data_IF_332960372495
#
_entry.id   IF_332960372495
#
_cell.length_a   1.000
_cell.length_b   1.000
_cell.length_c   1.000
_cell.angle_alpha   90.00
_cell.angle_beta   90.00
_cell.angle_gamma   90.00
#
_symmetry.space_group_name_H-M   'P 1'
#
loop_
_entity.id
_entity.type
_entity.pdbx_description
1 polymer ?
#
# COMPACT_ATOMS: atom_id res chain seq x y z
N UNK A 1 -18.84 13.93 -26.89
CA UNK A 1 -17.53 13.42 -26.05
C UNK A 1 -18.64 12.97 -24.98
N UNK A 2 -18.25 11.63 -24.00
CA UNK A 2 -18.56 11.14 -22.68
C UNK A 2 -17.88 11.84 -21.93
N UNK A 3 -18.81 11.57 -20.93
CA UNK A 3 -18.85 12.27 -19.82
C UNK A 3 -17.41 11.97 -18.88
N UNK A 4 -16.80 10.52 -19.36
CA UNK A 4 -15.78 10.08 -18.89
C UNK A 4 -14.48 10.64 -19.59
N UNK A 5 -14.97 11.30 -20.30
CA UNK A 5 -13.20 12.17 -21.30
C UNK A 5 -13.46 13.14 -21.04
N UNK A 6 -14.89 13.52 -20.35
CA UNK A 6 -14.51 14.91 -19.82
C UNK A 6 -13.57 15.15 -18.72
N UNK A 7 -14.29 14.04 -17.80
CA UNK A 7 -13.41 14.32 -16.73
C UNK A 7 -11.97 14.20 -16.74
N UNK A 8 -10.95 12.36 -17.63
CA UNK A 8 -9.86 12.21 -17.83
C UNK A 8 -9.31 13.48 -18.34
N UNK A 9 -9.74 14.01 -18.91
CA UNK A 9 -8.99 15.65 -19.62
C UNK A 9 -8.58 16.60 -18.69
N UNK A 10 -9.37 16.61 -17.58
CA UNK A 10 -8.93 17.54 -16.54
C UNK A 10 -8.49 16.90 -15.36
N UNK A 11 -8.12 15.29 -15.87
CA UNK A 11 -7.27 14.51 -14.73
C UNK A 11 -8.33 14.03 -13.44
N UNK A 12 -9.39 14.09 -13.71
CA UNK A 12 -10.33 14.15 -12.56
C UNK A 12 -10.75 12.44 -13.12
N UNK A 13 -11.22 12.06 -11.97
CA UNK A 13 -12.23 10.46 -11.91
C UNK A 13 -13.01 10.81 -11.13
N UNK A 14 -14.08 9.30 -11.18
CA UNK A 14 -14.95 9.43 -10.29
C UNK A 14 -14.29 7.64 -9.48
N UNK A 15 -14.29 7.20 -8.74
CA UNK A 15 -14.57 6.16 -7.97
C UNK A 15 -16.35 5.11 -7.84
N UNK A 16 -16.21 4.26 -8.82
CA UNK A 16 -17.51 3.27 -9.34
C UNK A 16 -18.35 3.00 -7.94
N UNK A 17 -17.50 2.94 -6.62
CA UNK A 17 -18.12 2.58 -5.34
C UNK A 17 -18.39 3.27 -4.31
N UNK A 18 -17.34 4.28 -4.10
CA UNK A 18 -17.56 5.22 -3.37
C UNK A 18 -18.75 6.48 -3.61
N UNK A 19 -17.99 6.33 -5.31
CA UNK A 19 -19.01 7.57 -5.94
C UNK A 19 -18.22 9.15 -5.52
N UNK A 20 -17.15 8.93 -4.99
CA UNK A 20 -16.34 10.84 -5.05
C UNK A 20 -15.66 10.61 -5.92
N UNK A 21 -15.84 12.01 -6.37
CA UNK A 21 -14.76 12.43 -7.30
C UNK A 21 -13.17 12.71 -6.98
N UNK A 22 -12.44 12.62 -7.89
CA UNK A 22 -10.89 12.41 -7.49
C UNK A 22 -10.38 13.06 -8.10
N UNK A 23 -9.26 14.19 -7.96
CA UNK A 23 -8.02 14.73 -8.44
C UNK A 23 -6.96 13.88 -8.48
N UNK A 24 -6.80 13.34 -9.78
CA UNK A 24 -5.37 12.00 -10.06
C UNK A 24 -4.32 13.36 -10.48
N UNK A 25 -4.26 14.64 -10.56
CA UNK A 25 -3.37 15.06 -10.67
C UNK A 25 -1.88 14.67 -9.67
N UNK A 26 -0.90 14.71 -9.80
CA UNK A 26 0.33 14.04 -8.97
C UNK A 26 0.48 14.81 -8.12
N UNK A 27 0.33 16.53 -7.72
CA UNK A 27 0.53 17.18 -6.72
C UNK A 27 -0.80 17.14 -5.44
N UNK A 28 -1.89 16.46 -6.51
CA UNK A 28 -2.88 16.59 -5.27
C UNK A 28 -3.25 14.96 -5.06
N UNK A 29 -3.80 14.10 -5.93
CA UNK A 29 -4.43 12.41 -5.49
C UNK A 29 -4.83 12.59 -4.35
N UNK A 30 -6.56 13.03 -4.52
CA UNK A 30 -7.04 13.63 -3.40
C UNK A 30 -9.06 13.49 -4.22
N UNK A 31 -9.75 13.11 -3.11
CA UNK A 31 -10.90 12.96 -3.44
C UNK A 31 -11.70 14.45 -2.86
N UNK A 32 -12.07 15.10 -4.05
CA UNK A 32 -12.57 16.40 -3.65
C UNK A 32 -14.11 16.28 -3.31
N UNK A 33 -14.45 17.71 -2.64
CA UNK A 33 -16.06 17.68 -2.51
C UNK A 33 -16.62 17.99 -3.84
N UNK A 34 -18.04 17.16 -4.12
CA UNK A 34 -18.74 17.32 -5.22
C UNK A 34 -19.37 18.77 -5.31
N UNK A 35 -18.88 19.57 -4.73
CA UNK A 35 -19.36 21.17 -5.19
C UNK A 35 -18.83 21.89 -6.41
N UNK A 36 -19.93 22.18 -7.79
CA UNK A 36 -18.82 22.91 -8.66
C UNK A 36 -18.58 23.86 -8.76
N UNK A 37 -18.56 24.65 -7.39
CA UNK A 37 -17.78 26.22 -6.66
C UNK A 37 -16.67 25.75 -6.45
N UNK A 38 -16.51 24.65 -5.72
CA UNK A 38 -15.19 24.18 -5.11
C UNK A 38 -14.53 23.19 -5.91
N UNK A 39 -14.55 22.39 -6.32
CA UNK A 39 -13.97 21.87 -8.19
C UNK A 39 -13.53 23.09 -8.61
N UNK A 40 -14.35 23.75 -9.32
CA UNK A 40 -13.81 25.08 -10.02
C UNK A 40 -13.01 25.81 -9.48
N UNK A 41 -12.98 25.80 -8.33
CA UNK A 41 -12.02 26.56 -7.43
C UNK A 41 -10.45 26.11 -7.09
N UNK A 42 -10.90 24.57 -6.55
CA UNK A 42 -9.55 23.79 -6.51
C UNK A 42 -8.57 24.12 -7.87
N UNK A 43 -9.59 23.56 -8.96
CA UNK A 43 -8.65 23.45 -10.49
C UNK A 43 -7.77 24.80 -10.87
N UNK A 44 -8.39 25.66 -10.61
CA UNK A 44 -7.97 27.67 -10.33
C UNK A 44 -6.70 27.64 -9.70
N UNK A 45 -6.54 27.45 -8.30
CA UNK A 45 -5.58 27.41 -7.42
C UNK A 45 -4.76 25.86 -7.61
N UNK A 46 -5.26 25.19 -7.51
CA UNK A 46 -4.27 23.97 -7.44
C UNK A 46 -3.63 23.93 -8.87
N UNK A 47 -3.96 23.56 -10.10
CA UNK A 47 -3.65 23.21 -11.50
C UNK A 47 -3.58 24.36 -12.42
N UNK A 48 -4.32 26.05 -12.07
CA UNK A 48 -4.11 27.10 -12.88
C UNK A 48 -5.02 27.13 -14.42
N UNK A 49 -5.76 25.91 -14.21
CA UNK A 49 -7.21 25.72 -15.60
C UNK A 49 -7.86 27.13 -15.61
N UNK A 50 -7.95 27.61 -16.95
CA UNK A 50 -8.14 28.40 -17.26
C UNK A 50 -10.19 28.15 -17.34
N UNK A 51 -10.44 29.68 -16.65
CA UNK A 51 -11.92 29.54 -16.93
C UNK A 51 -13.02 29.24 -17.56
N UNK A 52 -12.70 29.67 -19.02
CA UNK A 52 -13.32 28.79 -20.10
C UNK A 52 -13.69 27.35 -20.12
N UNK A 53 -12.27 26.74 -19.67
CA UNK A 53 -12.15 25.09 -19.35
C UNK A 53 -13.04 24.46 -18.09
N UNK A 54 -12.54 25.04 -17.23
CA UNK A 54 -13.75 25.07 -16.18
C UNK A 54 -14.96 24.61 -16.19
N UNK A 55 -15.27 25.63 -17.26
CA UNK A 55 -17.09 25.67 -17.13
C UNK A 55 -17.79 24.50 -17.62
N UNK A 56 -16.98 23.61 -18.58
CA UNK A 56 -17.37 21.81 -18.60
C UNK A 56 -17.49 21.67 -17.95
N UNK A 57 -16.13 21.33 -16.42
CA UNK A 57 -16.35 20.68 -15.42
C UNK A 57 -17.65 20.73 -14.82
N UNK A 58 -17.23 21.94 -14.36
CA UNK A 58 -18.57 22.58 -13.74
C UNK A 58 -19.98 21.94 -13.81
N UNK A 59 -20.26 22.78 -15.85
CA UNK A 59 -21.51 22.10 -16.13
C UNK A 59 -21.80 20.61 -16.15
N UNK A 60 -20.88 19.78 -16.10
CA UNK A 60 -20.88 18.03 -16.26
C UNK A 60 -21.87 17.82 -14.70
N UNK A 61 -20.85 18.45 -13.77
CA UNK A 61 -21.17 18.08 -12.24
C UNK A 61 -22.18 18.70 -11.69
N UNK A 62 -22.96 19.64 -12.23
CA UNK A 62 -23.78 20.17 -11.74
C UNK A 62 -24.96 19.15 -12.37
N UNK A 63 -24.54 18.40 -13.07
CA UNK A 63 -25.93 17.50 -13.74
C UNK A 63 -25.64 16.16 -12.87
N UNK A 64 -24.58 15.84 -12.09
CA UNK A 64 -24.28 14.53 -11.80
C UNK A 64 -23.99 15.04 -9.49
N UNK A 65 -24.34 15.90 -9.20
CA UNK A 65 -24.05 16.05 -7.97
C UNK A 65 -24.94 15.68 -7.51
N UNK A 66 -25.98 14.57 -7.50
CA UNK A 66 -26.83 13.99 -6.78
C UNK A 66 -26.29 12.31 -7.02
N UNK A 67 -25.75 12.12 -7.37
CA UNK A 67 -24.52 10.67 -7.14
C UNK A 67 -23.48 10.79 -6.85
N UNK A 68 -22.79 11.81 -6.64
CA UNK A 68 -21.94 12.09 -6.30
C UNK A 68 -21.82 11.74 -4.44
N UNK A 69 -21.04 11.42 -3.40
CA UNK A 69 -20.95 11.42 -2.16
C UNK A 69 -19.63 12.46 -1.81
N UNK A 70 -19.91 12.97 -0.78
CA UNK A 70 -18.97 13.71 0.31
C UNK A 70 -17.73 12.92 0.88
N UNK A 71 -16.16 13.38 0.41
CA UNK A 71 -15.46 12.22 1.12
C UNK A 71 -15.29 12.11 2.31
N UNK A 72 -15.89 12.85 3.05
CA UNK A 72 -16.01 12.32 4.44
C UNK A 72 -17.05 11.45 5.18
N UNK A 73 -17.86 11.49 4.46
CA UNK A 73 -19.51 10.53 4.41
C UNK A 73 -19.16 9.65 3.56
N UNK A 74 -18.22 9.46 2.31
CA UNK A 74 -18.05 8.54 1.24
C UNK A 74 -17.47 6.58 1.89
N UNK A 75 -18.28 5.77 1.69
CA UNK A 75 -17.46 4.48 2.58
C UNK A 75 -16.17 4.36 2.29
N UNK A 76 -15.30 3.78 3.61
CA UNK A 76 -13.93 3.73 3.72
C UNK A 76 -13.66 2.60 2.86
N UNK A 77 -12.98 1.89 2.09
CA UNK A 77 -11.97 1.01 1.53
C UNK A 77 -11.80 -0.47 2.46
N UNK A 78 -12.33 -1.64 2.01
CA UNK A 78 -11.68 -2.59 2.81
C UNK A 78 -10.00 -2.77 2.91
N UNK A 79 -9.43 -2.77 3.98
CA UNK A 79 -8.33 -3.20 4.27
C UNK A 79 -7.46 -4.71 3.92
N UNK A 80 -6.46 -4.19 3.01
CA UNK A 80 -6.25 -5.02 1.95
C UNK A 80 -6.34 -4.67 0.23
N UNK A 81 -6.93 -3.69 0.54
CA UNK A 81 -7.32 -3.37 -0.89
C UNK A 81 -5.90 -3.29 -1.68
N UNK A 82 -5.97 -3.30 -3.28
CA UNK A 82 -4.94 -2.85 -4.13
C UNK A 82 -5.21 -1.00 -4.27
N UNK A 83 -3.45 -0.99 -4.14
CA UNK A 83 -2.92 1.02 -4.02
C UNK A 83 -3.78 1.27 -5.19
N UNK A 84 -4.57 2.25 -5.11
CA UNK A 84 -5.41 2.91 -6.19
C UNK A 84 -3.93 4.07 -6.41
N UNK A 85 -3.56 3.81 -7.67
CA UNK A 85 -2.41 5.34 -8.18
C UNK A 85 -3.23 6.86 -8.08
N UNK A 86 -4.40 6.66 -8.34
CA UNK A 86 -5.32 8.41 -8.10
C UNK A 86 -5.40 8.78 -6.83
N UNK A 87 -4.86 8.39 -5.64
CA UNK A 87 -4.77 8.67 -3.96
C UNK A 87 -3.17 8.42 -3.60
N UNK A 88 -3.39 9.29 -2.68
CA UNK A 88 -1.82 9.72 -2.12
C UNK A 88 -1.53 7.99 -1.23
N UNK A 89 -0.61 7.92 -1.67
CA UNK A 89 0.19 6.78 -0.64
C UNK A 89 0.20 7.74 0.57
N UNK A 90 -0.11 7.18 2.22
CA UNK A 90 0.21 7.62 3.44
C UNK A 90 1.17 6.03 3.58
N UNK A 91 3.02 6.64 4.56
CA UNK A 91 3.33 5.77 5.16
C UNK A 91 2.68 5.98 6.82
N UNK A 92 2.21 5.35 6.83
CA UNK A 92 1.43 5.13 7.93
C UNK A 92 1.85 4.13 8.86
N UNK A 93 0.63 4.27 10.11
CA UNK A 93 1.14 3.29 11.23
C UNK A 93 -0.35 2.55 12.19
N UNK A 94 -0.64 1.50 12.16
CA UNK A 94 -1.82 1.01 12.75
C UNK A 94 -1.06 0.61 14.13
N UNK A 95 -2.57 0.51 15.19
CA UNK A 95 -2.39 0.27 16.17
C UNK A 95 -2.63 -1.43 16.33
N UNK A 96 -1.88 -2.55 17.23
CA UNK A 96 -2.03 -3.78 17.04
C UNK A 96 -3.37 -3.96 18.07
N UNK A 97 -3.68 -3.64 18.38
CA UNK A 97 -5.15 -3.57 19.84
C UNK A 97 -5.94 -2.83 19.70
N UNK A 98 -6.34 -1.87 18.53
CA UNK A 98 -7.34 -1.43 17.93
C UNK A 98 -7.41 -0.56 16.50
N UNK A 99 -8.63 0.11 15.96
CA UNK A 99 -8.72 0.54 14.57
C UNK A 99 -7.99 1.66 14.89
N UNK A 100 -7.51 2.09 15.81
CA UNK A 100 -6.55 3.71 15.20
C UNK A 100 -5.62 3.50 14.37
N UNK A 101 -5.09 4.13 13.20
CA UNK A 101 -4.70 4.46 12.47
C UNK A 101 -4.21 6.08 12.20
N UNK A 102 -2.69 5.82 11.66
CA UNK A 102 -2.48 8.01 11.96
C UNK A 102 -1.39 7.81 10.37
N UNK A 103 -0.88 8.34 10.01
CA UNK A 103 0.37 9.18 9.70
C UNK A 103 1.72 8.90 10.46
N UNK A 104 1.27 9.36 11.38
CA UNK A 104 2.46 10.02 12.49
C UNK A 104 2.31 9.07 13.54
N UNK A 105 3.81 8.14 13.71
CA UNK A 105 4.35 7.41 14.74
C UNK A 105 4.22 8.34 16.37
N UNK A 106 4.57 9.77 16.32
CA UNK A 106 4.01 10.45 17.48
C UNK A 106 2.87 10.76 17.95
N UNK A 107 1.81 10.24 17.06
CA UNK A 107 0.74 10.41 17.24
C UNK A 107 0.30 8.96 17.74
N UNK A 108 0.54 7.85 17.39
CA UNK A 108 0.70 6.70 17.50
C UNK A 108 1.26 5.78 18.79
N UNK A 109 2.61 7.03 19.27
CA UNK A 109 3.31 6.44 20.46
C UNK A 109 2.57 7.37 21.58
N UNK A 110 1.76 8.19 21.41
CA UNK A 110 1.01 8.90 22.50
C UNK A 110 -0.49 8.24 22.84
N UNK A 111 -0.66 7.72 21.87
CA UNK A 111 -2.23 6.53 21.74
C UNK A 111 -2.16 5.76 22.97
N UNK A 112 -1.08 5.02 22.73
CA UNK A 112 -0.61 3.71 23.24
C UNK A 112 -0.98 3.95 24.99
N UNK A 113 -0.70 5.16 25.51
CA UNK A 113 -0.55 5.36 27.18
C UNK A 113 -2.17 5.73 27.82
N UNK A 114 -2.94 5.72 27.10
CA UNK A 114 -4.46 6.65 27.68
C UNK A 114 -4.91 5.13 26.82
N UNK A 115 -4.89 4.56 25.74
CA UNK A 115 -5.36 3.54 25.15
C UNK A 115 -5.20 1.82 25.35
N UNK A 116 -4.27 1.44 25.67
CA UNK A 116 -3.20 0.41 25.84
C UNK A 116 -2.27 0.36 27.12
N UNK A 117 -2.03 1.06 27.83
CA UNK A 117 -0.74 1.03 29.11
C UNK A 117 -0.73 -0.42 29.64
N UNK A 118 -2.09 -0.49 30.33
CA UNK A 118 -1.95 -2.20 31.12
C UNK A 118 -1.77 -2.94 29.95
N UNK A 119 -2.00 -3.26 28.64
CA UNK A 119 -1.78 -4.14 27.62
C UNK A 119 0.07 -4.30 28.01
N UNK A 120 0.25 -3.14 27.08
CA UNK A 120 1.97 -2.23 27.23
C UNK A 120 3.09 -3.57 28.47
N UNK A 121 1.97 -3.21 30.05
CA UNK A 121 2.96 -3.21 30.82
C UNK A 121 2.67 -5.02 31.21
N UNK A 122 1.45 -5.79 30.87
CA UNK A 122 1.51 -6.72 30.92
C UNK A 122 2.64 -7.84 29.40
N UNK A 123 2.23 -7.35 28.82
CA UNK A 123 3.54 -7.62 27.37
C UNK A 123 5.17 -7.45 27.96
N UNK A 124 5.56 -6.14 28.76
CA UNK A 124 6.75 -6.59 29.20
C UNK A 124 7.54 -5.35 27.81
N UNK A 125 6.67 -4.55 27.05
CA UNK A 125 7.15 -4.61 25.78
C UNK A 125 6.92 -3.49 25.76
N UNK A 126 8.27 -2.06 25.09
CA UNK A 126 7.87 -0.98 24.37
C UNK A 126 6.92 -0.27 24.01
N UNK A 127 6.59 0.44 23.74
CA UNK A 127 5.42 1.44 23.17
C UNK A 127 5.55 0.91 21.47
N UNK A 128 6.49 0.94 21.26
CA UNK A 128 7.27 1.17 19.65
C UNK A 128 6.79 -0.05 19.15
N UNK A 129 6.51 -0.78 19.74
CA UNK A 129 6.27 -2.65 19.45
C UNK A 129 4.67 -2.34 19.51
N UNK A 130 3.81 -2.14 19.94
CA UNK A 130 2.44 -2.08 19.69
C UNK A 130 1.64 -1.13 18.54
N UNK A 131 2.86 -0.92 17.87
CA UNK A 131 1.75 -0.50 16.81
C UNK A 131 2.82 -0.71 15.39
N UNK A 132 2.46 -0.90 14.32
CA UNK A 132 2.99 -1.13 13.37
C UNK A 132 3.10 -0.46 11.80
N UNK A 133 4.28 -0.19 11.21
CA UNK A 133 4.12 0.59 10.19
C UNK A 133 3.25 -0.34 8.57
N UNK A 134 2.72 0.48 8.17
CA UNK A 134 1.86 0.22 7.12
C UNK A 134 1.52 0.89 6.13
N UNK A 135 1.11 0.41 4.95
CA UNK A 135 0.50 1.55 4.14
C UNK A 135 -1.27 2.21 3.89
N UNK A 136 -0.87 2.98 4.28
CA UNK A 136 -2.36 3.82 4.33
C UNK A 136 -2.84 4.57 3.18
N UNK A 137 -4.09 4.46 2.60
CA UNK A 137 -5.12 5.33 1.85
C UNK A 137 -5.99 6.49 2.58
N UNK A 138 -6.41 7.21 1.74
CA UNK A 138 -7.26 8.37 2.56
C UNK A 138 -7.97 8.96 1.67
N UNK A 139 -9.63 9.31 1.50
CA UNK A 139 -10.04 9.69 0.65
C UNK A 139 -9.36 11.16 0.68
N UNK A 140 -9.07 11.82 1.48
CA UNK A 140 -8.50 13.02 1.87
C UNK A 140 -7.02 13.25 2.61
N UNK A 141 -6.26 14.65 2.38
CA UNK A 141 -4.82 14.30 2.59
C UNK A 141 -4.92 14.60 4.30
N UNK A 142 -5.90 13.95 5.24
CA UNK A 142 -5.92 14.62 6.64
C UNK A 142 -7.26 14.31 7.02
N UNK A 143 -7.47 13.03 7.07
CA UNK A 143 -9.04 12.85 7.42
C UNK A 143 -8.97 13.02 8.77
N UNK A 144 -10.39 13.32 9.41
CA UNK A 144 -10.61 13.35 10.85
C UNK A 144 -11.63 11.83 11.32
N UNK A 145 -10.52 11.60 12.15
CA UNK A 145 -11.13 10.56 12.82
C UNK A 145 -10.28 9.21 12.80
N UNK A 146 -9.04 9.40 12.14
CA UNK A 146 -8.27 8.31 11.41
C UNK A 146 -9.21 7.39 10.53
N UNK A 147 -10.01 7.81 9.49
CA UNK A 147 -10.50 7.37 8.15
C UNK A 147 -9.59 7.16 7.00
N UNK A 148 -8.50 6.17 7.34
CA UNK A 148 -7.98 5.52 6.75
C UNK A 148 -7.88 4.04 6.50
N UNK A 149 -7.92 3.57 5.37
CA UNK A 149 -7.72 2.48 4.88
C UNK A 149 -6.12 1.46 4.72
N UNK A 150 -5.85 0.54 5.17
CA UNK A 150 -4.66 -0.51 4.79
C UNK A 150 -4.59 -1.01 3.36
N UNK A 151 -3.70 -0.42 2.34
CA UNK A 151 -3.48 -1.11 1.15
C UNK A 151 -2.52 -1.43 0.77
N UNK A 152 -2.24 -2.88 -0.29
CA UNK A 152 -1.27 -3.33 -0.84
C UNK A 152 -0.54 -2.72 -1.46
N UNK A 153 0.75 -2.35 -1.46
CA UNK A 153 1.03 -1.89 -1.72
C UNK A 153 3.09 -2.98 -2.26
N UNK A 154 3.55 -3.20 -3.29
CA UNK A 154 4.68 -4.20 -3.55
C UNK A 154 4.73 -5.58 -3.58
N UNK A 155 2.94 -5.64 -3.33
CA UNK A 155 3.11 -7.02 -2.78
C UNK A 155 3.26 -7.43 -1.07
N UNK A 156 3.34 -6.47 -0.38
CA UNK A 156 3.18 -5.94 1.79
C UNK A 156 2.09 -5.47 1.53
N UNK A 157 1.24 -5.43 2.76
CA UNK A 157 0.64 -4.73 3.37
C UNK A 157 1.17 -3.92 4.79
N UNK A 158 2.15 -4.66 5.39
CA UNK A 158 3.25 -4.30 6.30
C UNK A 158 4.72 -3.53 5.54
N UNK A 159 4.91 -2.26 5.99
CA UNK A 159 6.10 -1.99 5.42
C UNK A 159 7.19 -2.14 6.01
N UNK A 160 8.21 -2.84 5.70
CA UNK A 160 9.64 -2.51 6.43
C UNK A 160 10.01 -1.30 7.35
N UNK A 161 10.57 -2.26 8.54
CA UNK A 161 10.96 -1.05 9.62
C UNK A 161 12.09 -0.35 9.12
N UNK A 162 11.79 0.53 8.76
CA UNK A 162 13.13 1.67 8.42
C UNK A 162 12.65 3.16 8.00
N UNK A 163 11.29 3.20 7.63
CA UNK A 163 10.98 4.92 7.27
C UNK A 163 11.35 4.94 5.70
N UNK A 164 10.99 6.43 5.09
CA UNK A 164 10.59 6.04 3.98
C UNK A 164 11.87 6.16 3.21
N UNK A 165 12.98 6.67 4.07
CA UNK A 165 14.55 6.68 3.21
C UNK A 165 14.78 5.05 2.73
N UNK A 166 14.68 4.08 3.75
CA UNK A 166 15.22 2.58 3.72
C UNK A 166 13.92 1.98 2.93
N UNK A 167 12.56 2.53 2.90
CA UNK A 167 11.53 1.88 1.82
C UNK A 167 11.68 2.39 0.38
N UNK A 168 12.44 3.71 0.20
CA UNK A 168 13.35 3.90 -0.94
C UNK A 168 14.64 3.35 -1.89
N UNK A 169 15.23 2.71 -0.43
CA UNK A 169 16.22 2.47 -0.76
C UNK A 169 15.86 0.45 -1.21
N UNK A 170 15.28 0.29 -0.76
CA UNK A 170 14.87 -1.39 -0.66
C UNK A 170 14.37 -1.79 -2.39
N UNK A 171 13.39 -0.65 -2.30
CA UNK A 171 12.41 -0.46 -3.65
C UNK A 171 13.80 -0.28 -4.83
N UNK A 172 14.87 0.31 -4.66
CA UNK A 172 16.07 0.15 -5.59
C UNK A 172 16.58 -0.85 -5.62
N UNK A 173 16.78 -1.65 -4.25
CA UNK A 173 17.87 -2.70 -4.12
C UNK A 173 16.74 -3.63 -5.27
N UNK A 174 15.52 -4.36 -4.85
CA UNK A 174 14.27 -5.08 -5.70
C UNK A 174 14.52 -4.66 -7.13
N UNK A 175 14.46 -3.55 -7.65
CA UNK A 175 14.51 -3.11 -9.05
C UNK A 175 15.86 -3.68 -9.57
N UNK A 176 16.91 -2.96 -8.88
CA UNK A 176 18.44 -3.86 -9.30
C UNK A 176 18.31 -5.51 -9.45
N UNK A 177 18.10 -5.80 -8.50
CA UNK A 177 17.30 -7.79 -8.38
C UNK A 177 16.62 -8.33 -9.71
N UNK A 178 15.50 -7.51 -9.71
CA UNK A 178 14.54 -7.77 -11.03
C UNK A 178 15.02 -7.51 -12.05
N UNK A 179 16.39 -6.56 -11.94
CA UNK A 179 16.55 -6.35 -13.73
C UNK A 179 18.07 -7.49 -13.97
N UNK A 180 18.97 -7.94 -12.77
CA UNK A 180 19.79 -9.27 -13.01
C UNK A 180 19.26 -10.62 -13.35
N UNK A 181 18.16 -10.41 -12.91
CA UNK A 181 17.34 -11.86 -12.92
C UNK A 181 16.59 -11.96 -14.46
N UNK A 182 16.22 -10.44 -15.24
CA UNK A 182 16.21 -10.47 -16.51
C UNK A 182 17.46 -10.48 -17.37
N UNK A 183 18.52 -10.25 -16.98
CA UNK A 183 19.78 -10.15 -17.61
C UNK A 183 19.83 -11.82 -17.82
N UNK A 184 19.66 -12.21 -16.44
CA UNK A 184 19.79 -13.76 -16.68
C UNK A 184 19.25 -15.14 -17.25
N UNK A 185 18.15 -14.41 -17.63
CA UNK A 185 16.95 -15.37 -18.38
C UNK A 185 17.28 -14.81 -19.65
N UNK A 186 17.53 -13.30 -19.86
CA UNK A 186 17.57 -12.54 -21.21
C UNK A 186 18.92 -13.14 -22.26
N UNK A 187 20.14 -13.66 -21.58
CA UNK A 187 21.29 -14.24 -22.39
C UNK A 187 20.82 -15.37 -22.63
N UNK A 188 20.37 -16.11 -22.93
CA UNK A 188 19.80 -17.51 -23.78
C UNK A 188 19.48 -17.37 -25.12
N UNK A 189 20.30 -16.94 -26.30
CA UNK A 189 19.63 -17.07 -27.48
C UNK A 189 20.98 -16.98 -28.31
N UNK A 190 22.09 -17.79 -29.04
CA UNK A 190 23.24 -18.17 -29.94
C UNK A 190 23.73 -19.55 -29.63
N UNK A 191 23.77 -20.59 -29.98
CA UNK A 191 24.28 -21.69 -30.62
C UNK A 191 24.64 -22.66 -29.43
N UNK A 192 23.96 -23.47 -28.76
CA UNK A 192 24.57 -24.99 -29.33
C UNK A 192 25.74 -25.39 -28.58
N UNK A 193 25.85 -25.70 -27.15
CA UNK A 193 26.28 -27.54 -26.87
C UNK A 193 25.11 -28.03 -25.91
N UNK A 194 24.91 -29.33 -26.14
CA UNK A 194 24.00 -30.13 -24.92
C UNK A 194 24.85 -29.87 -23.60
N UNK A 195 24.96 -28.78 -22.51
CA UNK A 195 25.43 -29.78 -21.13
C UNK A 195 24.47 -29.25 -20.40
N UNK A 196 23.46 -30.28 -19.57
CA UNK A 196 22.66 -29.73 -18.42
C UNK A 196 23.17 -28.85 -18.01
N UNK A 197 22.90 -27.72 -17.07
CA UNK A 197 23.40 -26.51 -16.25
C UNK A 197 22.10 -26.04 -15.82
N UNK A 198 21.67 -26.46 -13.90
CA UNK A 198 20.59 -26.22 -13.07
C UNK A 198 19.96 -25.39 -13.53
N UNK A 199 18.69 -24.89 -13.30
CA UNK A 199 18.10 -24.01 -12.82
C UNK A 199 18.26 -23.80 -12.11
N UNK A 200 19.09 -23.28 -11.12
CA UNK A 200 19.54 -22.56 -9.80
C UNK A 200 18.42 -21.87 -9.46
N UNK A 201 16.88 -22.32 -9.06
CA UNK A 201 16.37 -22.08 -8.47
C UNK A 201 17.01 -21.61 -6.86
N UNK A 202 17.42 -20.59 -6.17
CA UNK A 202 17.87 -20.40 -4.66
C UNK A 202 16.93 -21.43 -3.71
N UNK A 203 17.48 -22.53 -3.27
CA UNK A 203 16.40 -22.99 -2.47
C UNK A 203 16.85 -22.46 -0.93
N UNK A 204 16.27 -22.71 -0.36
CA UNK A 204 16.56 -22.24 1.63
C UNK A 204 17.96 -22.84 1.71
N UNK A 205 18.12 -23.76 1.14
CA UNK A 205 19.39 -24.45 1.41
C UNK A 205 20.77 -24.03 1.12
N UNK A 206 20.85 -23.00 0.01
CA UNK A 206 21.77 -22.07 -0.21
C UNK A 206 22.02 -20.86 0.01
N UNK A 207 21.29 -20.78 1.22
CA UNK A 207 21.54 -19.66 2.00
C UNK A 207 21.99 -19.91 3.36
N UNK A 208 22.16 -21.22 3.98
CA UNK A 208 22.16 -21.74 5.16
C UNK A 208 24.08 -21.61 5.52
N UNK A 209 24.93 -21.17 4.43
CA UNK A 209 26.20 -20.86 4.43
C UNK A 209 26.70 -19.74 5.23
N UNK A 210 25.49 -18.61 4.70
CA UNK A 210 25.93 -17.34 5.15
C UNK A 210 24.97 -17.13 6.64
N UNK A 211 23.56 -17.72 7.04
CA UNK A 211 22.88 -17.87 8.10
C UNK A 211 23.74 -18.59 9.20
N UNK A 212 24.63 -19.56 8.55
CA UNK A 212 25.67 -20.05 9.90
C UNK A 212 26.50 -19.71 10.13
N UNK A 213 26.64 -18.66 9.23
CA UNK A 213 28.40 -17.74 9.75
C UNK A 213 28.33 -16.62 10.51
N UNK A 214 27.53 -16.26 10.10
CA UNK A 214 26.40 -15.05 10.70
C UNK A 214 26.02 -15.03 12.20
N UNK A 215 25.53 -16.26 12.80
CA UNK A 215 24.64 -16.50 14.06
C UNK A 215 23.61 -16.20 14.13
N UNK A 216 22.76 -15.39 12.71
CA UNK A 216 21.85 -15.52 12.71
C UNK A 216 20.69 -16.52 13.29
N UNK A 217 20.83 -18.12 13.22
CA UNK A 217 20.06 -18.75 13.52
C UNK A 217 19.58 -19.26 15.10
N UNK A 218 20.94 -18.15 16.42
CA UNK A 218 20.82 -18.86 17.38
C UNK A 218 19.78 -17.23 17.96
N UNK A 219 19.99 -16.17 16.98
CA UNK A 219 19.17 -15.00 17.38
C UNK A 219 18.02 -15.20 17.24
N UNK A 220 16.84 -15.76 16.16
CA UNK A 220 15.91 -16.62 16.27
C UNK A 220 15.61 -17.92 16.62
N UNK A 221 16.10 -18.26 17.51
CA UNK A 221 16.19 -19.51 18.17
C UNK A 221 15.69 -20.06 19.47
N UNK A 222 15.00 -18.69 19.77
CA UNK A 222 14.15 -18.38 20.76
C UNK A 222 12.51 -17.71 20.29
N UNK A 223 12.06 -17.37 19.20
CA UNK A 223 11.08 -16.64 18.35
C UNK A 223 10.26 -17.69 17.48
N UNK A 224 10.96 -18.50 16.55
CA UNK A 224 9.89 -19.53 16.17
C UNK A 224 8.63 -20.27 16.87
N UNK A 225 7.96 -19.84 17.54
CA UNK A 225 6.68 -20.55 17.87
C UNK A 225 5.24 -19.78 16.76
N UNK A 226 5.64 -21.03 15.33
CA UNK A 226 4.62 -20.56 14.68
C UNK A 226 4.95 -22.26 14.25
N UNK A 227 4.27 -22.73 14.03
CA UNK A 227 4.44 -24.40 13.30
C UNK A 227 3.71 -23.87 11.99
N UNK A 228 4.70 -23.96 11.21
CA UNK A 228 4.57 -24.51 9.54
C UNK A 228 4.15 -25.85 9.90
N UNK A 229 3.19 -26.81 9.77
CA UNK A 229 2.77 -27.82 9.64
C UNK A 229 2.42 -28.29 8.09
N UNK A 230 3.47 -28.22 7.10
CA UNK A 230 3.46 -28.64 5.95
C UNK A 230 2.93 -30.13 6.10
N UNK A 231 1.93 -31.11 5.90
CA UNK A 231 1.50 -32.32 6.15
C UNK A 231 1.65 -32.46 4.30
N UNK A 232 2.86 -33.03 3.53
CA UNK A 232 3.11 -33.82 2.57
C UNK A 232 2.34 -35.45 2.69
N UNK A 233 1.00 -35.39 2.03
CA UNK A 233 0.28 -36.64 1.86
C UNK A 233 0.20 -37.32 0.76
N UNK A 234 1.36 -37.92 0.41
CA UNK A 234 2.00 -38.95 -0.82
C UNK A 234 1.97 -40.13 0.17
N UNK A 235 0.15 -40.59 -0.14
CA UNK A 235 0.19 -42.49 -0.15
C UNK A 235 -0.54 -42.96 -1.04
N UNK A 236 0.28 -43.69 -1.41
CA UNK A 236 -0.47 -44.62 -2.54
C UNK A 236 -0.75 -46.20 -2.16
N UNK A 237 -1.83 -46.57 -2.70
CA UNK A 237 -2.02 -47.69 -2.95
C UNK A 237 -3.37 -48.12 -1.79
N UNK A 238 -4.07 -49.01 -2.09
CA UNK A 238 -4.49 -49.76 -3.27
C UNK A 238 -4.84 -51.38 -2.73
N UNK A 239 -6.26 -51.59 -2.65
CA UNK A 239 -6.47 -53.23 -2.78
C UNK A 239 -6.10 -54.16 -1.47
N UNK A 240 -6.78 -54.92 -0.81
CA UNK A 240 -8.53 -55.43 -1.09
C UNK A 240 -9.55 -55.14 0.87
#
# INVERSE_FOLDING_TARGET
>A
MSEVAVLSQFNLSTDPHAQVLICCHDTCRIALLPSPAQVSEHLRKKHNIPAAERRLVTDLLKARISLLQSPSKAPIRQDGAAYDPNLHLVHGFRCQFCNERTASSQVMSRHMTPAHEKQRLQLGVRRKAMYEPVFLQAWTKSPSGGRYWIVEYGGSTIRPVGGKEVCDHLEGVFERERERQKDLLGGGSANGNVTTRDSRTTSFTDLRPWLERTGWERTFEGRCTLSCNFKSGADTGGRW
#
